data_IF_783690589276
#
_entry.id   IF_783690589276
#
_cell.length_a   1.000
_cell.length_b   1.000
_cell.length_c   1.000
_cell.angle_alpha   90.00
_cell.angle_beta   90.00
_cell.angle_gamma   90.00
#
_symmetry.space_group_name_H-M   'P 1'
#
loop_
_entity.id
_entity.type
_entity.pdbx_description
1 polymer ?
#
# COMPACT_ATOMS: atom_id res chain seq x y z
N UNK A 1 -5.57 -13.64 5.55
CA UNK A 1 -4.52 -12.36 5.14
C UNK A 1 -3.50 -13.17 4.72
N UNK A 2 -3.11 -12.90 3.55
CA UNK A 2 -1.35 -13.46 3.39
C UNK A 2 -0.51 -12.52 4.01
N UNK A 3 0.08 -13.31 4.73
CA UNK A 3 0.92 -13.20 5.98
C UNK A 3 2.38 -12.61 4.47
N UNK A 4 2.80 -12.96 3.35
CA UNK A 4 3.66 -12.99 2.75
C UNK A 4 3.20 -11.27 2.02
N UNK A 5 2.19 -10.82 2.07
CA UNK A 5 1.92 -9.01 1.41
C UNK A 5 3.30 -8.23 1.99
N UNK A 6 3.54 -7.87 0.57
CA UNK A 6 4.66 -6.72 1.01
C UNK A 6 4.87 -5.42 0.10
N UNK A 7 4.77 -4.31 1.25
CA UNK A 7 4.34 -2.79 0.93
C UNK A 7 6.03 -2.52 0.29
N UNK A 8 5.64 -1.43 -0.05
CA UNK A 8 7.19 -0.42 -0.61
C UNK A 8 6.89 0.69 0.05
N UNK A 9 8.02 0.78 0.46
CA UNK A 9 8.16 2.66 1.73
C UNK A 9 9.15 2.95 1.10
N UNK A 10 9.02 4.37 0.66
CA UNK A 10 10.11 5.24 -0.38
C UNK A 10 11.78 5.41 0.39
N UNK A 11 11.63 5.57 1.70
CA UNK A 11 13.04 5.26 2.76
C UNK A 11 13.14 3.79 3.24
N UNK A 12 12.21 3.22 3.90
CA UNK A 12 12.64 1.59 3.79
C UNK A 12 12.37 0.88 3.28
N UNK A 13 12.43 0.75 1.63
CA UNK A 13 12.63 -0.53 0.80
C UNK A 13 10.91 -1.44 0.90
N UNK A 14 11.45 -2.53 0.82
CA UNK A 14 9.97 -3.51 1.03
C UNK A 14 9.91 -4.06 2.43
N UNK A 15 8.87 -3.90 2.85
CA UNK A 15 8.54 -3.88 4.13
C UNK A 15 7.02 -5.32 3.84
N UNK A 16 7.50 -5.92 5.00
CA UNK A 16 6.15 -6.62 4.92
C UNK A 16 4.83 -6.11 5.75
N UNK A 17 4.08 -6.62 5.56
CA UNK A 17 2.69 -5.58 6.38
C UNK A 17 2.87 -5.68 7.81
N UNK A 18 3.22 -6.43 8.60
CA UNK A 18 3.69 -6.13 9.82
C UNK A 18 4.05 -4.95 10.01
N UNK A 19 5.46 -5.14 9.59
CA UNK A 19 6.40 -3.51 9.44
C UNK A 19 5.48 -2.65 9.36
N UNK A 20 5.06 -2.79 7.86
CA UNK A 20 4.65 -1.34 7.68
C UNK A 20 3.73 -0.86 8.47
N UNK A 21 2.80 -1.44 9.30
CA UNK A 21 2.07 -0.79 10.28
C UNK A 21 2.29 -0.64 11.64
N UNK A 22 3.93 -1.03 11.79
CA UNK A 22 4.80 -0.47 12.73
C UNK A 22 5.51 0.79 12.63
N UNK A 23 5.52 1.31 11.17
CA UNK A 23 6.18 2.05 10.71
C UNK A 23 4.98 3.17 10.91
N UNK A 24 3.58 2.94 10.61
CA UNK A 24 2.46 3.88 10.48
C UNK A 24 2.39 4.18 12.83
N UNK A 25 2.41 3.00 13.51
CA UNK A 25 2.83 3.24 14.38
C UNK A 25 3.36 4.42 15.28
N UNK A 26 4.44 3.90 14.66
CA UNK A 26 5.92 4.88 15.27
C UNK A 26 5.95 6.54 14.36
N UNK A 27 5.34 6.15 13.54
CA UNK A 27 5.03 8.10 13.03
C UNK A 27 4.61 8.88 13.59
N UNK A 28 3.23 8.11 14.32
CA UNK A 28 2.25 8.32 14.85
C UNK A 28 2.91 8.56 16.70
N UNK A 29 3.27 7.85 17.23
CA UNK A 29 4.08 8.91 18.26
C UNK A 29 5.25 9.19 18.54
N UNK A 30 5.87 9.67 17.32
CA UNK A 30 6.64 10.84 17.00
C UNK A 30 6.36 11.71 18.01
N UNK A 31 5.02 12.50 17.32
CA UNK A 31 4.19 13.69 17.56
C UNK A 31 2.86 13.17 18.01
N UNK A 32 2.97 12.65 19.36
CA UNK A 32 1.20 12.02 19.32
C UNK A 32 0.20 13.09 19.65
N UNK A 33 0.72 14.75 19.62
CA UNK A 33 -0.43 15.64 19.93
C UNK A 33 -0.76 16.15 18.86
N UNK A 34 -0.55 15.77 17.69
CA UNK A 34 -1.11 16.58 16.64
C UNK A 34 -2.05 15.12 15.77
N UNK A 35 -2.94 15.67 14.83
CA UNK A 35 -3.83 15.15 13.66
C UNK A 35 -3.39 14.22 13.02
N UNK A 36 -4.22 12.91 12.94
CA UNK A 36 -3.54 12.10 11.71
C UNK A 36 -4.77 11.93 10.71
N UNK A 37 -4.47 11.98 10.17
CA UNK A 37 -5.10 11.06 8.55
C UNK A 37 -4.97 9.72 7.97
N UNK A 38 -5.62 8.59 8.00
CA UNK A 38 -5.23 7.58 7.14
C UNK A 38 -5.94 7.26 6.20
N UNK A 39 -5.41 7.56 4.81
CA UNK A 39 -6.04 7.00 3.87
C UNK A 39 -6.14 5.74 2.91
N UNK A 40 -6.74 5.13 2.65
CA UNK A 40 -6.55 3.76 2.19
C UNK A 40 -7.08 3.34 0.55
N UNK A 41 -6.27 3.50 -0.27
CA UNK A 41 -6.97 3.71 -2.17
C UNK A 41 -6.33 2.21 -2.51
N UNK A 42 -7.58 1.30 -3.21
CA UNK A 42 -6.96 0.68 -4.24
C UNK A 42 -7.21 0.82 -5.95
N UNK A 43 -6.79 1.23 -6.73
CA UNK A 43 -6.49 1.13 -7.65
C UNK A 43 -6.68 0.14 -8.84
N UNK A 44 -7.70 -0.38 -9.53
CA UNK A 44 -7.45 -1.42 -10.43
C UNK A 44 -7.22 -1.22 -12.30
N UNK A 45 -6.17 -1.90 -13.03
CA UNK A 45 -5.59 -1.38 -14.31
C UNK A 45 -6.16 -2.94 -14.78
N UNK A 46 -6.85 -3.40 -15.98
CA UNK A 46 -6.70 -4.19 -16.92
C UNK A 46 -6.13 -4.24 -17.74
N UNK A 47 -5.37 -5.42 -18.38
CA UNK A 47 -4.99 -5.49 -19.80
C UNK A 47 -4.77 -6.47 -20.34
N UNK A 48 -4.55 -6.99 -21.48
CA UNK A 48 -4.30 -8.23 -22.18
C UNK A 48 -2.89 -8.40 -23.13
N UNK A 49 -1.69 -8.27 -22.12
CA UNK A 49 -0.76 -8.67 -23.11
C UNK A 49 -0.53 -9.96 -23.62
N UNK A 50 0.13 -10.21 -24.55
CA UNK A 50 0.37 -11.02 -25.28
C UNK A 50 -1.26 -12.01 -25.53
N UNK A 51 -2.44 -11.79 -25.24
CA UNK A 51 -3.67 -12.12 -25.57
C UNK A 51 -4.20 -12.42 -24.36
N UNK A 52 -3.57 -12.49 -23.04
CA UNK A 52 -4.03 -13.17 -21.85
C UNK A 52 -4.42 -11.60 -21.20
N UNK A 53 -5.69 -11.55 -20.19
CA UNK A 53 -6.20 -10.55 -19.46
C UNK A 53 -5.57 -10.70 -18.29
N UNK A 54 -5.17 -9.86 -18.02
CA UNK A 54 -4.35 -9.25 -16.54
C UNK A 54 -5.16 -8.35 -15.93
N UNK A 55 -5.13 -8.36 -14.51
CA UNK A 55 -5.69 -7.40 -13.80
C UNK A 55 -4.24 -7.14 -12.88
N UNK A 56 -4.10 -5.31 -12.72
CA UNK A 56 -3.13 -5.05 -11.64
C UNK A 56 -3.98 -4.54 -10.76
N UNK A 57 -3.48 -4.86 -9.29
CA UNK A 57 -4.03 -3.55 -8.42
C UNK A 57 -3.03 -2.60 -7.69
N UNK A 58 -3.25 -1.33 -7.42
CA UNK A 58 -2.40 -1.04 -6.86
C UNK A 58 -2.74 -0.44 -5.65
N UNK A 59 -2.53 -0.88 -4.25
CA UNK A 59 -2.91 -0.33 -3.08
C UNK A 59 -1.78 1.05 -2.47
N UNK A 60 -2.53 1.92 -1.92
CA UNK A 60 -1.83 2.93 -1.61
C UNK A 60 -2.00 3.63 0.09
N UNK A 61 -1.55 2.99 1.19
CA UNK A 61 -1.36 3.65 2.49
C UNK A 61 -0.55 5.14 2.41
N UNK A 62 -1.71 6.03 2.78
CA UNK A 62 -1.18 6.95 3.07
C UNK A 62 -1.17 7.82 4.48
N UNK A 63 -0.49 8.42 5.85
CA UNK A 63 -0.88 8.65 6.73
C UNK A 63 -0.01 10.14 6.76
N UNK A 64 -1.08 10.67 7.08
CA UNK A 64 -0.78 12.22 6.79
C UNK A 64 -1.22 12.67 8.48
N UNK A 65 0.60 13.52 8.77
CA UNK A 65 0.18 14.23 9.80
C UNK A 65 -0.15 15.39 9.66
N UNK A 66 -1.41 16.38 10.09
CA UNK A 66 -1.31 17.53 9.42
C UNK A 66 -0.81 18.93 9.89
N UNK A 67 -0.10 19.13 8.94
CA UNK A 67 0.85 20.32 8.96
C UNK A 67 2.22 20.15 8.97
N UNK A 68 2.57 18.88 8.69
CA UNK A 68 3.93 18.33 9.27
C UNK A 68 4.54 16.93 8.72
N UNK A 69 4.30 16.72 7.36
CA UNK A 69 5.01 15.98 6.56
C UNK A 69 3.94 14.43 7.12
N UNK A 70 4.20 13.47 5.83
CA UNK A 70 3.56 11.80 5.80
C UNK A 70 4.46 11.17 5.67
N UNK A 71 3.87 10.34 5.55
CA UNK A 71 4.18 8.68 5.31
C UNK A 71 3.34 7.73 4.68
N UNK A 72 3.90 7.43 3.17
CA UNK A 72 2.87 6.41 2.25
C UNK A 72 3.81 5.09 1.86
N UNK A 73 2.88 3.98 1.84
CA UNK A 73 3.12 3.21 1.49
C UNK A 73 2.36 2.48 0.28
N UNK A 74 3.17 1.49 -0.65
CA UNK A 74 2.32 1.15 -1.81
C UNK A 74 2.48 -0.43 -2.27
N UNK A 75 1.65 -1.06 -2.40
CA UNK A 75 1.85 -2.41 -3.01
C UNK A 75 1.14 -2.71 -4.45
N UNK A 76 1.83 -3.41 -5.73
CA UNK A 76 1.25 -3.78 -6.60
C UNK A 76 1.27 -5.19 -6.64
N UNK A 77 0.06 -5.63 -7.00
CA UNK A 77 -0.67 -7.07 -7.48
C UNK A 77 -1.22 -7.10 -8.41
N UNK A 78 -0.67 -8.28 -9.17
CA UNK A 78 -1.29 -8.74 -10.20
C UNK A 78 -1.79 -10.20 -10.56
N UNK A 79 -2.93 -10.04 -11.38
CA UNK A 79 -3.94 -11.18 -11.01
C UNK A 79 -4.22 -11.75 -12.49
N UNK A 80 -3.61 -12.99 -13.03
CA UNK A 80 -3.91 -13.30 -14.19
C UNK A 80 -5.24 -14.15 -14.56
N UNK A 81 -6.37 -13.53 -15.39
CA UNK A 81 -7.52 -13.83 -15.16
C UNK A 81 -8.00 -14.82 -16.25
N UNK A 82 -7.81 -16.09 -15.52
CA UNK A 82 -8.41 -17.44 -16.20
C UNK A 82 -9.67 -17.88 -16.43
N UNK A 83 -10.33 -17.92 -17.48
CA UNK A 83 -11.37 -18.24 -17.90
C UNK A 83 -12.21 -17.41 -17.73
N UNK A 84 -13.59 -17.27 -17.54
CA UNK A 84 -14.77 -16.63 -17.89
C UNK A 84 -15.03 -16.38 -16.37
N UNK A 85 -14.29 -15.58 -15.90
CA UNK A 85 -14.57 -14.52 -14.52
C UNK A 85 -15.99 -13.55 -15.19
#
# INVERSE_FOLDING_TARGET
MDSNEVFISPTKGRLAIKRMVGELVGFMNEEPDYFYSLVIGTDSKTGKPNGKQKIAFVTAVVIHRKGKGGRYFWQKNKIDKIGSL
#
